data_IF_128028513021
#
_entry.id   IF_128028513021
#
_cell.length_a   1.000
_cell.length_b   1.000
_cell.length_c   1.000
_cell.angle_alpha   90.00
_cell.angle_beta   90.00
_cell.angle_gamma   90.00
#
_symmetry.space_group_name_H-M   'P 1'
#
loop_
_entity.id
_entity.type
_entity.pdbx_description
1 polymer ?
#
# COMPACT_ATOMS: atom_id res chain seq x y z
N UNK A 1 -9.29 -4.51 4.87
CA UNK A 1 -9.16 -4.56 3.46
C UNK A 1 -7.94 -4.72 2.46
N UNK A 2 -7.45 -5.39 1.52
CA UNK A 2 -6.37 -5.72 1.98
C UNK A 2 -6.09 -5.92 -0.28
N UNK A 3 -4.50 -6.27 -0.77
CA UNK A 3 -4.26 -6.65 -2.01
C UNK A 3 -5.23 -7.83 -2.58
N UNK A 4 -5.15 -8.41 -2.00
CA UNK A 4 -5.64 -9.41 -2.47
C UNK A 4 -7.44 -9.86 -2.06
N UNK A 5 -7.91 -10.83 -2.10
CA UNK A 5 -9.21 -11.43 -1.38
C UNK A 5 -9.03 -12.93 -1.25
N UNK A 6 -9.93 -13.16 -0.01
CA UNK A 6 -10.05 -14.78 0.64
C UNK A 6 -9.70 -15.91 -0.19
N UNK A 7 -10.56 -15.48 -1.45
CA UNK A 7 -11.27 -16.56 -2.81
C UNK A 7 -9.93 -16.24 -3.60
N UNK A 8 -9.46 -15.63 -3.68
CA UNK A 8 -7.53 -15.43 -4.71
C UNK A 8 -6.96 -16.47 -4.00
N UNK A 9 -6.53 -15.95 -2.41
CA UNK A 9 -5.51 -17.18 -1.61
C UNK A 9 -6.13 -18.24 -1.49
N UNK A 10 -7.15 -18.92 -1.40
CA UNK A 10 -7.81 -19.87 -1.66
C UNK A 10 -7.31 -20.75 -2.73
N UNK A 11 -8.02 -20.31 -4.09
CA UNK A 11 -7.76 -20.83 -5.19
C UNK A 11 -6.22 -20.37 -5.46
N UNK A 12 -5.62 -19.89 -5.40
CA UNK A 12 -3.95 -19.76 -5.42
C UNK A 12 -3.56 -21.42 -4.75
N UNK A 13 -3.65 -21.15 -3.56
CA UNK A 13 -3.13 -22.52 -2.43
C UNK A 13 -3.59 -23.73 -3.29
N UNK A 14 -4.85 -23.81 -4.22
CA UNK A 14 -5.45 -24.84 -4.33
C UNK A 14 -6.39 -26.16 -3.11
N UNK A 15 -6.73 -24.50 -2.00
CA UNK A 15 -7.54 -25.47 -0.32
C UNK A 15 -8.69 -24.58 -0.49
N UNK A 16 -9.32 -25.59 0.30
CA UNK A 16 -10.93 -24.73 0.51
C UNK A 16 -11.25 -24.21 2.04
N UNK A 17 -11.91 -23.97 2.29
CA UNK A 17 -12.39 -23.06 3.92
C UNK A 17 -12.89 -24.34 4.61
N UNK A 18 -12.49 -25.79 4.35
CA UNK A 18 -12.84 -26.81 5.32
C UNK A 18 -12.11 -27.27 6.08
N UNK A 19 -10.57 -26.54 4.65
CA UNK A 19 -8.78 -27.13 5.39
C UNK A 19 -8.77 -25.69 6.28
N UNK A 20 -8.35 -24.47 5.85
CA UNK A 20 -8.11 -23.71 6.45
C UNK A 20 -9.38 -22.45 6.70
N UNK A 21 -9.56 -22.13 7.83
CA UNK A 21 -10.64 -21.04 8.40
C UNK A 21 -10.45 -19.59 7.76
N UNK A 22 -11.41 -19.14 7.37
CA UNK A 22 -11.27 -17.75 6.58
C UNK A 22 -10.36 -16.66 7.40
N UNK A 23 -10.39 -17.01 8.68
CA UNK A 23 -9.81 -15.78 9.60
C UNK A 23 -8.37 -16.00 9.49
N UNK A 24 -7.75 -17.66 9.59
CA UNK A 24 -6.75 -17.67 9.51
C UNK A 24 -5.80 -17.58 7.79
N UNK A 25 -6.63 -17.16 6.77
CA UNK A 25 -6.29 -16.80 5.17
C UNK A 25 -6.65 -15.76 5.61
N UNK A 26 -7.21 -14.70 6.49
CA UNK A 26 -6.54 -13.50 6.65
C UNK A 26 -5.27 -12.82 7.15
N UNK A 27 -5.18 -13.66 8.35
CA UNK A 27 -3.51 -13.93 9.07
C UNK A 27 -2.51 -13.85 7.82
N UNK A 28 -2.97 -14.85 6.93
CA UNK A 28 -1.60 -15.15 5.62
C UNK A 28 -1.49 -14.17 4.81
N UNK A 29 -2.75 -13.35 4.67
CA UNK A 29 -2.61 -12.41 3.97
C UNK A 29 -2.36 -11.09 4.27
N UNK A 30 -2.25 -10.64 5.70
CA UNK A 30 -1.95 -9.80 6.45
C UNK A 30 0.03 -9.62 6.02
N UNK A 31 0.10 -11.03 6.82
CA UNK A 31 1.70 -11.44 6.79
C UNK A 31 2.36 -11.37 4.90
N UNK A 32 1.96 -12.11 4.12
CA UNK A 32 1.64 -11.96 2.79
C UNK A 32 2.26 -10.62 2.18
N UNK A 33 1.07 -9.55 2.89
CA UNK A 33 1.07 -8.18 2.29
C UNK A 33 2.44 -7.60 2.65
N UNK A 34 2.92 -7.89 4.50
CA UNK A 34 3.90 -7.58 4.81
C UNK A 34 5.04 -7.52 4.25
N UNK A 35 5.35 -8.96 4.02
CA UNK A 35 6.22 -9.24 3.48
C UNK A 35 6.52 -8.87 2.26
N UNK A 36 6.08 -9.12 0.93
CA UNK A 36 6.33 -8.19 -0.41
C UNK A 36 6.83 -6.61 -0.22
N UNK A 37 6.07 -6.37 0.61
CA UNK A 37 6.22 -4.83 0.71
C UNK A 37 7.59 -4.70 1.39
N UNK A 38 8.39 -5.22 2.22
CA UNK A 38 9.41 -5.34 2.70
C UNK A 38 10.14 -5.56 1.94
N UNK A 39 10.20 -6.70 0.64
CA UNK A 39 10.81 -7.47 0.20
C UNK A 39 11.29 -6.60 -1.38
N UNK A 40 10.35 -6.25 -1.27
CA UNK A 40 10.83 -5.28 -2.69
C UNK A 40 10.92 -3.44 -2.13
N UNK A 41 10.60 -3.44 -1.09
CA UNK A 41 10.95 -2.03 -0.50
C UNK A 41 10.21 -0.43 -1.03
N UNK A 42 8.82 -0.72 -1.13
CA UNK A 42 8.19 -0.05 -1.70
C UNK A 42 6.50 -0.08 -1.28
N UNK A 43 6.28 0.75 -1.60
CA UNK A 43 4.01 1.30 -0.44
C UNK A 43 3.76 1.48 -1.70
N UNK A 44 2.70 0.21 -2.69
CA UNK A 44 1.73 0.35 -3.38
C UNK A 44 0.48 0.63 -3.48
N UNK A 45 -0.33 1.37 -3.63
CA UNK A 45 -1.96 2.24 -3.40
C UNK A 45 -2.66 1.64 -4.54
N UNK A 46 -3.20 0.54 -3.84
CA UNK A 46 -4.06 0.08 -4.35
C UNK A 46 -5.47 0.76 -4.56
N UNK A 47 -5.76 1.55 -5.75
CA UNK A 47 -7.17 1.59 -6.05
C UNK A 47 -8.17 1.46 -5.56
N UNK A 48 -9.06 2.00 -5.06
CA UNK A 48 -9.96 0.91 -4.44
C UNK A 48 -11.92 1.45 -5.01
N UNK A 49 -11.65 2.87 -5.37
CA UNK A 49 -12.82 3.70 -6.07
C UNK A 49 -11.81 5.01 -7.37
N UNK A 50 -11.86 4.60 -8.41
CA UNK A 50 -11.67 6.10 -9.29
C UNK A 50 -12.46 6.77 -9.45
N UNK A 51 -11.26 8.13 -9.99
CA UNK A 51 -12.57 9.19 -10.52
C UNK A 51 -14.12 9.96 -9.64
N UNK A 52 -14.78 10.05 -8.22
CA UNK A 52 -15.56 10.54 -8.16
C UNK A 52 -16.24 11.08 -7.71
N UNK A 53 -16.86 11.78 -7.65
CA UNK A 53 -17.57 13.38 -7.79
C UNK A 53 -18.13 13.49 -6.15
N UNK A 54 -17.58 14.58 -5.72
CA UNK A 54 -17.99 15.34 -4.39
C UNK A 54 -19.41 15.46 -5.00
N UNK A 55 -20.53 15.40 -3.73
CA UNK A 55 -21.98 15.85 -3.51
C UNK A 55 -21.66 16.94 -2.93
N UNK A 56 -20.70 16.97 -1.25
CA UNK A 56 -20.96 17.85 -0.93
C UNK A 56 -19.71 17.64 0.23
N UNK A 57 -19.50 18.38 1.41
CA UNK A 57 -18.38 18.19 2.61
C UNK A 57 -18.53 19.37 3.52
N UNK A 58 -17.81 18.59 4.64
CA UNK A 58 -18.10 19.20 5.79
C UNK A 58 -16.52 19.41 6.38
N UNK A 59 -15.78 20.16 7.08
CA UNK A 59 -14.74 19.76 7.71
C UNK A 59 -13.69 18.82 7.66
N UNK A 60 -14.34 17.76 7.92
CA UNK A 60 -14.18 16.42 8.38
C UNK A 60 -14.96 15.28 7.83
N UNK A 61 -15.98 15.29 6.70
CA UNK A 61 -16.57 14.74 5.79
C UNK A 61 -16.52 14.99 4.67
N UNK A 62 -16.89 14.02 3.90
CA UNK A 62 -17.36 13.96 2.55
C UNK A 62 -18.71 13.16 2.16
N UNK A 63 -19.37 13.82 1.14
CA UNK A 63 -20.79 13.16 0.70
C UNK A 63 -20.50 12.85 -0.97
N UNK A 64 -20.89 11.77 -0.78
CA UNK A 64 -21.41 11.51 -2.84
C UNK A 64 -23.21 10.94 -2.65
N UNK A 65 -24.07 11.45 -3.07
CA UNK A 65 -25.29 10.82 -3.37
C UNK A 65 -25.45 9.99 -3.96
N UNK A 66 -26.00 9.30 -3.25
CA UNK A 66 -26.59 7.16 -4.14
C UNK A 66 -25.37 6.63 -4.85
N UNK A 67 -24.23 6.92 -3.62
CA UNK A 67 -23.35 6.32 -4.14
C UNK A 67 -23.59 4.34 -3.41
N UNK A 68 -23.95 4.45 -2.19
CA UNK A 68 -24.54 2.61 -1.75
C UNK A 68 -23.50 1.61 -1.80
N UNK A 69 -22.49 2.51 -0.68
CA UNK A 69 -21.42 1.46 -0.49
C UNK A 69 -21.72 0.85 1.01
N UNK A 70 -21.42 -0.41 0.81
CA UNK A 70 -21.27 -0.81 2.43
C UNK A 70 -20.72 -0.23 3.37
N UNK A 71 -21.14 -0.05 4.82
CA UNK A 71 -20.78 0.09 5.92
C UNK A 71 -19.48 0.17 5.82
N UNK A 72 -18.60 0.81 6.97
CA UNK A 72 -17.12 0.66 7.03
C UNK A 72 -16.18 -0.06 5.95
N UNK A 73 -16.73 0.31 4.71
CA UNK A 73 -16.01 -0.80 3.40
C UNK A 73 -14.40 -0.22 2.83
N UNK A 74 -14.61 1.14 3.70
CA UNK A 74 -13.33 2.20 3.07
C UNK A 74 -12.78 2.57 4.81
N UNK A 75 -12.79 1.90 5.88
CA UNK A 75 -11.79 1.95 6.91
C UNK A 75 -10.49 1.67 6.98
N UNK A 76 -9.77 2.60 7.14
CA UNK A 76 -8.36 2.68 6.86
C UNK A 76 -8.01 2.74 5.72
N UNK A 77 -8.66 3.22 4.70
CA UNK A 77 -8.79 3.48 3.17
C UNK A 77 -7.67 5.53 3.52
N UNK A 78 -6.81 5.76 2.45
CA UNK A 78 -6.74 7.25 2.06
C UNK A 78 -7.89 7.57 0.89
N UNK A 79 -8.05 9.22 1.12
CA UNK A 79 -9.00 9.32 0.08
C UNK A 79 -8.16 11.27 -0.48
N UNK A 80 -8.39 11.08 -1.43
CA UNK A 80 -7.45 12.11 -2.06
C UNK A 80 -8.40 12.76 -3.12
N UNK A 81 -8.03 13.83 -2.96
CA UNK A 81 -9.27 14.92 -3.62
C UNK A 81 -7.77 15.63 -4.75
N UNK A 82 -8.04 14.70 -5.73
CA UNK A 82 -6.91 14.86 -7.47
C UNK A 82 -7.54 15.86 -8.25
N UNK A 83 -8.53 16.83 -8.04
CA UNK A 83 -9.05 17.72 -8.51
C UNK A 83 -10.16 18.99 -7.91
N UNK A 84 -10.40 19.98 -8.61
CA UNK A 84 -11.03 20.61 -8.37
C UNK A 84 -11.05 21.67 -6.90
N UNK A 85 -11.75 22.12 -5.52
CA UNK A 85 -11.77 22.79 -4.78
C UNK A 85 -10.81 21.77 -3.86
N UNK A 86 -10.04 22.13 -2.88
CA UNK A 86 -9.60 20.92 -1.86
C UNK A 86 -8.36 20.04 -2.61
N UNK A 87 -8.38 20.59 -4.17
CA UNK A 87 -7.19 19.85 -5.01
C UNK A 87 -5.57 19.51 -3.66
N UNK A 88 -5.44 18.20 -3.97
CA UNK A 88 -3.90 18.14 -3.51
C UNK A 88 -3.66 17.73 -1.69
N UNK A 89 -5.39 17.41 -1.67
CA UNK A 89 -5.70 16.77 -0.20
C UNK A 89 -5.32 15.24 -0.10
N UNK A 90 -4.54 14.76 0.89
CA UNK A 90 -5.23 13.51 1.17
C UNK A 90 -5.51 13.13 2.79
N UNK A 91 -5.99 12.12 2.85
CA UNK A 91 -6.73 12.31 4.58
C UNK A 91 -7.45 10.54 4.53
N UNK A 92 -6.68 10.13 5.95
CA UNK A 92 -7.09 8.65 6.34
C UNK A 92 -8.90 8.75 6.50
N UNK A 93 -9.45 7.87 5.65
CA UNK A 93 -10.40 7.16 6.29
C UNK A 93 -11.24 6.57 7.11
N UNK A 94 -11.45 6.88 8.49
CA UNK A 94 -11.86 6.51 9.92
C UNK A 94 -13.01 5.60 9.43
N UNK A 95 -14.43 5.90 8.85
CA UNK A 95 -15.84 5.03 8.80
C UNK A 95 -15.94 6.29 7.78
N UNK A 96 -17.00 4.65 7.08
CA UNK A 96 -18.34 5.33 5.89
C UNK A 96 -19.36 4.91 5.79
N UNK A 97 -20.72 5.69 5.57
CA UNK A 97 -21.90 5.24 5.75
C UNK A 97 -22.00 5.02 3.95
N UNK A 98 -23.08 4.59 3.60
CA UNK A 98 -23.59 4.46 2.86
C UNK A 98 -22.85 5.42 1.58
N UNK A 99 -23.16 6.67 1.83
CA UNK A 99 -22.91 7.66 1.20
C UNK A 99 -22.05 8.71 1.53
N UNK A 100 -21.69 8.85 2.57
CA UNK A 100 -20.57 9.66 3.58
C UNK A 100 -19.21 9.15 3.92
N UNK A 101 -18.34 9.70 3.39
CA UNK A 101 -16.70 8.91 4.25
C UNK A 101 -16.42 10.08 5.28
N UNK A 102 -16.06 9.56 6.47
CA UNK A 102 -15.84 10.27 7.59
C UNK A 102 -13.79 10.20 7.73
N UNK A 103 -13.29 11.38 7.70
CA UNK A 103 -11.34 11.50 7.84
C UNK A 103 -11.20 11.73 9.30
N UNK A 104 -10.00 11.18 9.35
CA UNK A 104 -9.39 11.15 10.37
C UNK A 104 -8.70 12.73 10.97
N UNK A 105 -8.31 13.86 10.06
CA UNK A 105 -8.26 15.40 10.39
C UNK A 105 -8.69 16.04 9.21
N UNK A 106 -9.25 17.20 9.69
CA UNK A 106 -10.41 18.39 9.06
C UNK A 106 -9.43 18.60 7.79
N UNK A 107 -10.64 18.97 6.64
CA UNK A 107 -9.39 19.43 5.56
C UNK A 107 -9.38 21.28 5.42
N UNK A 108 -8.04 20.91 4.90
CA UNK A 108 -7.64 22.56 4.90
C UNK A 108 -8.39 23.59 4.09
N UNK A 109 -9.18 23.27 2.80
CA UNK A 109 -9.70 23.63 2.41
C UNK A 109 -11.06 22.45 1.68
N UNK A 110 -12.20 22.69 1.78
CA UNK A 110 -13.46 22.12 2.02
C UNK A 110 -13.98 21.75 0.66
N UNK A 111 -14.17 20.32 0.34
CA UNK A 111 -13.74 20.20 -1.18
C UNK A 111 -15.44 20.69 -1.61
N UNK A 112 -16.22 20.57 -2.71
CA UNK A 112 -17.13 21.32 -3.26
C UNK A 112 -17.56 19.91 -4.48
N UNK A 113 -19.07 20.50 -5.15
CA UNK A 113 -19.23 19.60 -6.27
C UNK A 113 -18.33 19.64 -7.66
N UNK A 114 -17.41 20.71 -7.63
CA UNK A 114 -16.23 20.70 -8.49
C UNK A 114 -15.17 19.52 -8.42
N UNK A 115 -15.03 18.72 -7.28
CA UNK A 115 -14.11 18.58 -6.52
C UNK A 115 -14.16 17.20 -7.33
N UNK A 116 -12.79 15.92 -7.58
CA UNK A 116 -12.92 14.83 -7.65
C UNK A 116 -12.03 14.33 -6.75
N UNK A 117 -12.55 12.69 -6.16
CA UNK A 117 -11.71 12.08 -5.46
C UNK A 117 -11.50 10.91 -5.76
N UNK A 118 -10.41 10.00 -5.30
CA UNK A 118 -9.79 8.21 -5.34
C UNK A 118 -10.36 8.37 -4.17
N UNK A 119 -10.04 6.81 -4.00
CA UNK A 119 -9.89 5.83 -2.19
C UNK A 119 -8.97 5.02 -2.81
N UNK A 120 -7.53 5.09 -1.84
CA UNK A 120 -6.81 3.88 -1.86
C UNK A 120 -6.56 3.00 -0.70
N UNK A 121 -6.40 2.12 -0.59
CA UNK A 121 -5.78 0.68 0.07
C UNK A 121 -4.32 0.99 0.17
N UNK A 122 -4.04 0.80 1.17
CA UNK A 122 -2.36 0.69 1.92
C UNK A 122 -2.45 -0.24 3.11
N UNK A 123 -1.72 -0.84 3.25
CA UNK A 123 -1.47 -1.93 4.47
C UNK A 123 -1.37 -0.94 5.93
N UNK A 124 -1.62 -0.89 6.56
CA UNK A 124 -1.59 -0.51 7.87
C UNK A 124 -0.80 -0.44 8.62
N UNK A 125 -0.07 -1.24 8.56
CA UNK A 125 1.26 -1.46 9.09
C UNK A 125 2.64 -0.22 8.02
N UNK A 126 1.90 0.05 7.07
CA UNK A 126 2.91 1.13 6.44
C UNK A 126 2.15 3.14 6.51
N UNK A 127 2.57 3.25 6.72
CA UNK A 127 2.32 4.73 6.72
C UNK A 127 2.80 5.31 5.62
N UNK A 128 2.10 5.99 4.51
CA UNK A 128 2.39 6.37 3.41
C UNK A 128 2.94 8.02 3.24
N UNK A 129 2.57 8.50 4.87
CA UNK A 129 2.81 10.11 4.88
C UNK A 129 3.97 9.87 5.73
N UNK A 130 4.77 11.24 5.87
CA UNK A 130 6.17 11.31 6.73
C UNK A 130 6.20 13.17 6.49
N UNK A 131 6.29 13.22 7.89
CA UNK A 131 6.56 14.57 8.15
C UNK A 131 8.29 13.84 8.93
N UNK A 132 8.88 14.75 8.25
CA UNK A 132 10.64 14.74 8.40
C UNK A 132 11.00 16.01 8.98
N UNK A 133 11.83 16.10 9.69
CA UNK A 133 12.78 16.97 9.65
C UNK A 133 14.69 16.92 9.63
N UNK A 134 14.84 17.64 8.18
CA UNK A 134 15.88 17.30 8.19
C UNK A 134 17.30 18.01 7.90
N UNK A 135 18.46 17.78 7.94
CA UNK A 135 19.86 18.70 7.54
C UNK A 135 19.69 19.05 5.93
N UNK A 136 19.70 20.71 6.23
CA UNK A 136 19.88 21.65 5.09
C UNK A 136 21.23 20.79 3.98
N UNK A 137 20.93 20.95 2.68
CA UNK A 137 21.99 20.91 1.71
C UNK A 137 22.91 22.03 0.86
N UNK A 138 22.33 23.41 1.26
CA UNK A 138 22.96 24.35 1.22
C UNK A 138 22.85 24.99 -0.58
N UNK A 139 22.10 24.12 -0.94
CA UNK A 139 21.76 23.89 -2.50
C UNK A 139 19.96 24.18 -2.77
N UNK A 140 19.67 24.32 -4.05
CA UNK A 140 18.26 24.34 -4.07
C UNK A 140 17.58 23.21 -4.40
N UNK A 141 18.24 21.82 -4.63
CA UNK A 141 18.11 20.32 -4.67
C UNK A 141 18.33 19.48 -3.55
N UNK A 142 17.22 18.87 -3.23
CA UNK A 142 17.69 18.00 -2.24
C UNK A 142 16.91 16.13 -2.60
N UNK A 143 17.63 15.45 -2.36
CA UNK A 143 17.01 14.39 -2.49
C UNK A 143 16.23 13.66 -1.19
N UNK A 144 15.39 12.72 -1.19
CA UNK A 144 14.49 11.91 -0.16
C UNK A 144 14.72 10.31 -0.29
N UNK A 145 14.80 9.97 0.55
CA UNK A 145 15.21 8.42 0.30
C UNK A 145 13.97 7.73 0.38
N UNK A 146 12.43 8.74 0.61
CA UNK A 146 11.26 7.59 0.61
C UNK A 146 10.84 7.96 -0.85
N UNK A 147 10.63 7.59 -1.99
CA UNK A 147 10.07 7.63 -3.30
C UNK A 147 9.57 6.12 -3.66
N UNK A 148 8.43 6.36 -4.84
CA UNK A 148 8.51 7.76 -5.80
C UNK A 148 7.55 8.88 -5.08
N UNK A 149 7.51 10.11 -4.48
CA UNK A 149 6.71 10.76 -3.88
C UNK A 149 5.54 11.14 -4.55
N UNK A 150 4.90 11.14 -4.09
CA UNK A 150 2.85 10.87 -4.65
C UNK A 150 2.34 12.38 -4.88
N UNK A 151 2.87 12.89 -3.47
CA UNK A 151 2.39 14.14 -3.50
C UNK A 151 2.96 15.07 -1.81
N UNK A 152 3.44 16.96 -1.95
CA UNK A 152 3.91 17.35 -1.06
C UNK A 152 3.15 18.04 -0.66
N UNK A 153 2.83 18.11 0.79
CA UNK A 153 1.65 18.82 1.82
C UNK A 153 2.41 20.30 2.12
N UNK A 154 3.69 19.97 2.66
CA UNK A 154 4.38 21.42 2.90
C UNK A 154 6.01 21.03 2.86
N UNK A 155 6.24 22.44 2.83
CA UNK A 155 8.08 22.21 2.90
C UNK A 155 8.47 23.57 3.45
N UNK A 156 9.12 23.34 4.52
CA UNK A 156 9.63 24.68 5.36
C UNK A 156 11.19 24.86 5.28
N UNK A 157 11.87 25.43 4.72
CA UNK A 157 13.17 25.97 4.41
C UNK A 157 14.14 27.32 5.32
N UNK A 158 14.55 27.14 6.25
CA UNK A 158 15.31 27.95 7.18
C UNK A 158 13.82 28.94 7.76
N UNK A 159 12.95 28.18 8.24
CA UNK A 159 11.99 29.04 9.12
C UNK A 159 11.04 30.05 7.80
N UNK A 160 11.04 29.55 6.56
CA UNK A 160 10.11 30.11 5.46
C UNK A 160 9.35 29.12 5.01
N UNK A 161 8.58 29.02 4.84
CA UNK A 161 7.06 27.94 4.08
C UNK A 161 7.61 28.11 2.26
N UNK A 162 7.72 27.20 1.92
CA UNK A 162 7.84 27.48 0.12
C UNK A 162 6.72 26.79 -0.29
N UNK A 163 6.16 27.70 -1.16
CA UNK A 163 4.93 27.34 -1.97
C UNK A 163 5.12 26.02 -2.96
N UNK A 164 4.12 24.82 -2.87
CA UNK A 164 4.37 23.33 -3.55
C UNK A 164 4.02 23.93 -5.35
N UNK A 165 3.62 24.90 -5.54
CA UNK A 165 3.72 25.58 -6.63
C UNK A 165 5.29 26.08 -7.35
N UNK A 166 6.21 26.30 -5.81
CA UNK A 166 7.51 26.96 -6.59
C UNK A 166 8.63 25.53 -6.78
N UNK A 167 7.86 24.36 -6.43
CA UNK A 167 8.73 22.97 -6.36
C UNK A 167 8.36 22.24 -7.47
N UNK A 168 9.78 21.83 -8.21
CA UNK A 168 9.95 21.02 -9.61
C UNK A 168 10.43 19.69 -8.72
N UNK A 169 9.59 17.87 -8.86
CA UNK A 169 9.40 17.54 -8.20
C UNK A 169 9.47 16.02 -9.29
N UNK A 170 11.24 15.34 -9.10
CA UNK A 170 10.92 13.87 -9.18
C UNK A 170 10.77 12.85 -8.93
N UNK A 171 9.59 12.66 -9.18
CA UNK A 171 8.71 11.99 -8.57
C UNK A 171 9.08 10.45 -8.36
N UNK A 172 9.62 9.88 -9.70
CA UNK A 172 10.57 8.96 -9.34
C UNK A 172 11.60 8.73 -8.55
N UNK A 173 12.60 9.79 -8.67
CA UNK A 173 13.88 9.58 -7.97
C UNK A 173 13.78 10.43 -6.45
N UNK A 174 12.49 10.46 -5.91
CA UNK A 174 12.42 11.41 -4.76
C UNK A 174 12.96 12.61 -4.73
N UNK A 175 13.39 13.30 -6.15
CA UNK A 175 14.18 14.35 -5.98
C UNK A 175 13.20 15.84 -5.82
N UNK A 176 13.43 16.78 -5.08
CA UNK A 176 13.37 18.17 -5.34
C UNK A 176 13.43 19.37 -5.31
N UNK A 177 13.20 20.07 -6.40
CA UNK A 177 14.36 21.74 -6.44
C UNK A 177 13.37 22.56 -6.53
N UNK A 178 14.09 23.30 -5.51
CA UNK A 178 13.22 24.82 -5.63
C UNK A 178 13.08 25.71 -7.01
N UNK A 179 12.16 26.02 -7.15
CA UNK A 179 12.40 26.71 -8.57
C UNK A 179 12.57 28.00 -7.90
N UNK A 180 13.55 28.70 -8.81
CA UNK A 180 13.93 30.29 -7.88
C UNK A 180 12.81 30.87 -8.84
N UNK A 181 11.88 31.79 -8.33
CA UNK A 181 11.80 33.15 -9.03
C UNK A 181 12.66 34.08 -8.67
N UNK A 182 12.39 35.29 -9.75
CA UNK A 182 13.95 36.07 -9.12
C UNK A 182 13.76 37.05 -8.15
N UNK A 183 13.29 36.99 -7.36
CA UNK A 183 13.35 38.11 -5.97
C UNK A 183 14.11 36.94 -4.89
N UNK A 184 14.67 35.86 -4.77
CA UNK A 184 15.07 35.17 -3.67
C UNK A 184 15.54 33.87 -4.19
N UNK A 185 17.05 33.95 -3.53
CA UNK A 185 17.43 32.73 -3.85
C UNK A 185 17.35 31.79 -2.22
N UNK A 186 16.06 31.04 -2.54
CA UNK A 186 15.25 29.61 -1.64
C UNK A 186 16.38 28.75 -2.09
N UNK A 187 17.19 28.12 -0.77
CA UNK A 187 18.12 26.95 -0.51
C UNK A 187 17.06 26.29 0.58
N UNK A 188 17.59 24.65 0.40
CA UNK A 188 17.87 23.98 0.93
C UNK A 188 18.93 24.64 2.64
N UNK A 189 18.25 25.11 3.57
CA UNK A 189 19.01 25.84 4.51
C UNK A 189 20.66 24.62 5.03
N UNK A 190 21.04 25.76 5.29
CA UNK A 190 23.06 24.77 5.45
C UNK A 190 22.81 24.23 7.33
N UNK A 191 22.03 24.98 7.77
CA UNK A 191 22.31 24.27 9.20
C UNK A 191 21.21 22.86 9.51
N UNK A 192 21.50 22.22 10.45
CA UNK A 192 20.96 20.91 10.96
C UNK A 192 19.51 21.44 10.69
N UNK A 193 18.83 20.63 10.99
CA UNK A 193 16.98 20.37 11.13
C UNK A 193 16.31 21.80 10.76
N UNK A 194 16.68 22.46 9.40
CA UNK A 194 16.25 23.31 8.91
C UNK A 194 15.06 23.18 7.75
N UNK A 195 15.12 21.81 7.40
CA UNK A 195 14.23 21.33 6.24
C UNK A 195 13.33 20.41 6.96
N UNK A 196 12.07 21.12 7.20
CA UNK A 196 10.53 20.32 7.16
C UNK A 196 10.08 20.12 5.87
N UNK A 197 9.73 18.83 5.83
CA UNK A 197 8.72 18.65 4.77
C UNK A 197 7.81 17.31 5.43
N UNK A 198 6.40 17.62 4.67
CA UNK A 198 5.38 16.78 4.77
C UNK A 198 4.68 16.47 3.31
N UNK A 199 5.26 14.82 3.10
CA UNK A 199 4.46 14.55 1.88
C UNK A 199 3.99 12.88 1.99
N UNK A 200 3.74 12.36 1.10
CA UNK A 200 3.06 11.35 0.74
C UNK A 200 4.17 10.65 -0.57
N UNK A 201 4.02 9.06 0.21
CA UNK A 201 5.15 8.60 -1.33
C UNK A 201 5.01 6.77 -1.39
N UNK A 202 4.84 6.16 -2.01
CA UNK A 202 4.80 5.31 -2.94
C UNK A 202 4.67 5.09 -4.29
N UNK A 203 4.09 3.82 -4.85
CA UNK A 203 3.80 3.85 -6.26
C UNK A 203 2.16 3.87 -6.16
N UNK A 204 1.64 4.79 -6.86
CA UNK A 204 0.07 5.38 -6.88
C UNK A 204 -0.86 4.14 -7.68
N UNK A 205 -0.16 3.33 -7.69
CA UNK A 205 -1.58 2.05 -7.78
C UNK A 205 -0.70 1.07 -7.55
N UNK A 206 -1.56 -0.04 -7.79
CA UNK A 206 -0.68 -1.95 -7.03
C UNK A 206 -0.46 -2.53 -8.40
N UNK A 207 0.72 -2.61 -9.17
CA UNK A 207 1.06 -3.76 -10.31
C UNK A 207 0.47 -4.99 -10.06
N UNK A 208 0.00 -5.62 -11.21
CA UNK A 208 -0.13 -6.99 -11.17
C UNK A 208 0.74 -8.05 -10.54
N UNK A 209 1.91 -7.94 -10.74
CA UNK A 209 3.13 -8.72 -10.26
C UNK A 209 3.53 -8.77 -8.80
N UNK A 210 3.07 -7.23 -8.38
CA UNK A 210 3.28 -7.50 -6.57
C UNK A 210 1.56 -7.72 -6.20
N UNK A 211 0.80 -7.75 -6.69
CA UNK A 211 -0.57 -8.32 -6.41
C UNK A 211 -0.71 -10.33 -6.29
N UNK A 212 0.11 -10.54 -7.76
CA UNK A 212 0.63 -12.21 -7.77
C UNK A 212 1.39 -12.36 -6.63
N UNK A 213 2.24 -11.37 -6.22
CA UNK A 213 3.54 -11.81 -5.18
C UNK A 213 2.78 -12.31 -3.82
N UNK A 214 1.69 -11.39 -3.47
CA UNK A 214 1.17 -11.29 -2.25
C UNK A 214 0.18 -12.85 -2.29
N UNK A 215 -0.30 -13.16 -3.56
CA UNK A 215 -1.03 -14.46 -3.68
C UNK A 215 -0.39 -15.53 -3.51
N UNK A 216 1.21 -15.47 -4.29
CA UNK A 216 1.85 -16.66 -3.97
C UNK A 216 2.73 -17.04 -2.65
N UNK A 217 2.93 -16.02 -2.02
CA UNK A 217 3.39 -15.63 -0.79
C UNK A 217 2.48 -16.14 0.49
N UNK A 218 1.04 -15.70 0.00
CA UNK A 218 0.20 -16.15 1.08
C UNK A 218 -0.06 -17.88 0.97
N UNK A 219 -0.23 -17.95 -0.30
CA UNK A 219 -0.72 -19.45 -0.76
C UNK A 219 0.45 -20.40 0.05
N UNK A 220 2.17 -20.17 0.16
CA UNK A 220 2.98 -20.74 0.31
C UNK A 220 3.32 -20.75 2.07
N UNK A 221 2.47 -19.51 2.77
CA UNK A 221 2.02 -19.77 4.32
C UNK A 221 0.71 -20.66 4.30
N UNK A 222 -0.42 -20.75 3.69
CA UNK A 222 -1.27 -21.86 3.76
C UNK A 222 -1.17 -23.27 3.69
N UNK A 223 0.05 -23.30 2.84
CA UNK A 223 0.25 -24.91 2.58
C UNK A 223 1.21 -25.15 3.70
N UNK A 224 2.01 -24.54 4.18
CA UNK A 224 3.19 -24.43 4.83
C UNK A 224 2.28 -25.01 6.44
N UNK A 225 1.24 -24.39 6.80
CA UNK A 225 -0.02 -24.61 7.74
C UNK A 225 -0.69 -25.97 7.56
N UNK A 226 -0.90 -26.23 6.31
CA UNK A 226 -1.52 -27.72 6.33
C UNK A 226 -0.55 -28.33 6.21
N UNK A 227 1.03 -28.39 6.10
CA UNK A 227 1.80 -29.46 6.22
C UNK A 227 2.22 -29.80 7.82
N UNK A 228 2.33 -28.40 8.32
CA UNK A 228 2.58 -28.77 9.97
C UNK A 228 1.35 -29.40 10.52
N UNK A 229 0.09 -29.61 10.04
CA UNK A 229 -0.93 -30.59 10.36
C UNK A 229 -0.67 -32.05 10.11
N UNK A 230 -0.29 -32.25 8.78
CA UNK A 230 0.43 -33.44 8.48
C UNK A 230 1.19 -34.32 9.41
N UNK A 231 2.45 -33.20 9.38
CA UNK A 231 3.62 -34.08 10.04
C UNK A 231 3.57 -35.37 11.02
N UNK A 232 2.39 -35.28 11.75
CA UNK A 232 2.10 -36.27 12.73
C UNK A 232 1.42 -37.31 12.09
N UNK A 233 1.18 -37.14 10.62
CA UNK A 233 0.21 -38.78 10.35
C UNK A 233 1.50 -39.59 9.72
N UNK A 234 1.49 -40.73 9.88
CA UNK A 234 2.50 -41.95 8.93
C UNK A 234 2.46 -41.85 7.88
N UNK A 235 3.64 -41.85 7.20
CA UNK A 235 3.36 -42.12 5.96
C UNK A 235 3.02 -43.35 5.10
N UNK A 236 2.50 -44.25 6.45
CA UNK A 236 1.94 -45.16 5.64
C UNK A 236 0.94 -46.19 6.61
N UNK A 237 -0.18 -46.77 6.54
CA UNK A 237 -1.18 -47.43 7.38
C UNK A 237 -0.99 -48.66 6.66
N UNK A 238 -0.64 -50.08 7.12
CA UNK A 238 -0.91 -51.32 5.96
C UNK A 238 -1.75 -51.75 7.20
N UNK A 239 -2.77 -52.17 6.51
CA UNK A 239 -3.87 -52.95 7.09
C UNK A 239 -3.54 -54.19 6.76
N UNK A 240 -4.40 -55.46 7.13
CA UNK A 240 -4.23 -56.93 6.65
C UNK A 240 -4.89 -56.71 5.29
N UNK A 241 -5.04 -56.02 4.29
CA UNK A 241 -5.36 -56.20 2.87
C UNK A 241 -5.36 -55.30 2.40
N UNK A 242 -4.99 -54.04 2.64
CA UNK A 242 -4.84 -52.87 2.60
C UNK A 242 -3.54 -52.01 2.48
N UNK A 243 -2.83 -51.22 2.07
CA UNK A 243 -2.08 -50.27 2.72
C UNK A 243 -2.05 -49.08 2.01
N UNK A 244 -2.69 -47.83 2.81
CA UNK A 244 -2.94 -46.60 2.15
C UNK A 244 -1.43 -45.80 3.07
N UNK A 245 -0.72 -45.07 1.52
CA UNK A 245 0.25 -44.41 1.41
C UNK A 245 -0.35 -42.77 1.61
N UNK A 246 -0.51 -42.53 3.11
CA UNK A 246 -0.41 -40.64 3.04
C UNK A 246 0.69 -40.17 2.94
N UNK A 247 1.83 -40.26 2.76
CA UNK A 247 3.12 -39.94 2.58
C UNK A 247 2.91 -38.94 1.01
N UNK A 248 2.14 -39.33 0.10
CA UNK A 248 1.93 -39.06 -1.27
C UNK A 248 0.88 -37.57 -1.27
N UNK A 249 -0.02 -37.19 -0.11
CA UNK A 249 -0.82 -35.93 -0.45
C UNK A 249 0.31 -34.84 0.22
N UNK A 250 1.26 -35.29 1.47
CA UNK A 250 2.48 -34.36 1.44
C UNK A 250 3.41 -34.01 0.92
N UNK A 251 3.33 -35.12 -0.25
CA UNK A 251 4.83 -35.06 -1.50
C UNK A 251 4.10 -33.98 -2.05
N UNK A 252 2.68 -34.56 -2.55
CA UNK A 252 1.99 -33.11 -3.25
C UNK A 252 1.83 -31.67 -3.23
N UNK A 253 1.59 -31.60 -1.80
CA UNK A 253 1.36 -30.28 -1.13
C UNK A 253 3.01 -29.72 -1.08
N UNK A 254 4.04 -30.77 -1.02
CA UNK A 254 5.63 -30.13 -0.87
C UNK A 254 5.82 -29.31 -2.35
N UNK A 255 5.45 -30.16 -3.37
CA UNK A 255 5.72 -30.03 -4.74
C UNK A 255 5.01 -28.91 -5.30
N UNK A 256 4.26 -28.64 -4.29
CA UNK A 256 3.18 -27.76 -5.28
C UNK A 256 4.27 -26.22 -4.36
N UNK A 257 3.91 -25.82 -3.01
CA UNK A 257 5.01 -25.08 -2.72
C UNK A 257 5.70 -24.71 -3.01
N UNK A 258 6.90 -25.74 -3.44
CA UNK A 258 7.96 -25.34 -3.60
C UNK A 258 8.18 -25.03 -5.32
N UNK A 259 7.12 -25.01 -6.03
CA UNK A 259 6.86 -24.61 -7.42
C UNK A 259 6.39 -23.15 -6.89
N UNK A 260 5.68 -22.74 -6.04
CA UNK A 260 5.37 -21.49 -5.76
C UNK A 260 6.36 -21.00 -5.25
N UNK A 261 6.89 -21.29 -4.47
CA UNK A 261 8.19 -20.59 -3.91
C UNK A 261 9.60 -20.01 -5.24
N UNK A 262 9.49 -20.79 -6.13
CA UNK A 262 10.45 -20.69 -7.27
C UNK A 262 9.80 -19.43 -7.90
N UNK A 263 8.49 -19.79 -8.74
CA UNK A 263 7.31 -18.96 -9.04
C UNK A 263 7.93 -17.35 -8.41
N UNK A 264 7.37 -17.28 -6.65
CA UNK A 264 7.89 -15.87 -6.33
C UNK A 264 8.91 -15.74 -6.17
N UNK A 265 10.09 -16.27 -6.18
CA UNK A 265 11.94 -16.36 -6.65
C UNK A 265 11.92 -15.69 -7.75
N UNK A 266 11.21 -15.58 -8.61
CA UNK A 266 11.66 -15.59 -10.09
C UNK A 266 11.01 -13.85 -10.37
N UNK A 267 9.71 -13.80 -9.61
CA UNK A 267 8.86 -12.81 -9.95
C UNK A 267 9.11 -11.71 -9.46
N UNK A 268 10.27 -11.98 -8.04
CA UNK A 268 10.34 -10.62 -7.20
C UNK A 268 11.50 -10.73 -7.50
N UNK A 269 12.49 -11.34 -8.29
CA UNK A 269 13.58 -10.37 -9.01
C UNK A 269 13.58 -10.15 -9.83
N UNK A 270 12.23 -9.90 -11.04
CA UNK A 270 12.04 -9.06 -11.86
C UNK A 270 11.32 -8.07 -11.42
N UNK A 271 10.17 -8.20 -10.61
CA UNK A 271 9.84 -6.60 -9.76
C UNK A 271 10.58 -5.84 -9.12
N UNK A 272 11.71 -6.38 -8.57
CA UNK A 272 12.88 -5.04 -7.93
C UNK A 272 13.13 -4.69 -8.94
N UNK A 273 13.64 -5.03 -10.17
CA UNK A 273 14.57 -4.71 -11.19
C UNK A 273 13.49 -3.48 -11.90
N UNK A 274 12.44 -3.92 -11.88
CA UNK A 274 11.41 -2.93 -12.58
C UNK A 274 11.36 -1.70 -11.86
N UNK A 275 11.36 -2.08 -10.90
CA UNK A 275 10.83 -0.69 -9.58
C UNK A 275 12.17 -0.36 -8.43
N UNK A 276 13.25 -0.50 -9.40
CA UNK A 276 14.66 -0.31 -8.35
C UNK A 276 14.47 0.64 -6.82
N UNK A 277 14.61 0.29 -5.88
CA UNK A 277 14.71 1.21 -4.90
C UNK A 277 16.31 1.22 -4.46
N UNK A 278 16.44 2.65 -4.69
CA UNK A 278 17.90 3.05 -4.21
C UNK A 278 18.07 3.30 -2.79
N UNK A 279 18.51 2.04 -1.95
CA UNK A 279 18.45 2.68 -0.60
C UNK A 279 20.38 3.51 -0.59
#
# INVERSE_FOLDING_TARGET
MNYISIADAYRTAGISNEVIKEDDVLQHIYAAENAVLRDTKNIYWDRKLENQTVSSATDNSLTQLNAQWAINKFSNCYIWIFKGKGKDQIRQVTTNTADTINIDRDWDENPDDTSRFRIFYVPEQFNPFLELTLDGTDTNTMIFDYYPIVLVEKLVSNDIEISVDKLLIWNKVGRIRINQGAEYSLFFGKLPQKVEINYWYGVDYLPYEIKRLVELKAAIQMLSQQMGGTYNVPSTISLPDSSISIGQAYINIKTSQDTMIAEYDKLLEKTVKIYPVFG
#
